data_IF_519742091136
#
_entry.id   IF_519742091136
#
_cell.length_a   1.000
_cell.length_b   1.000
_cell.length_c   1.000
_cell.angle_alpha   90.00
_cell.angle_beta   90.00
_cell.angle_gamma   90.00
#
_symmetry.space_group_name_H-M   'P 1'
#
loop_
_entity.id
_entity.type
_entity.pdbx_description
1 polymer ?
#
# COMPACT_ATOMS: atom_id res chain seq x y z
N UNK A 1 -15.73 7.58 -34.64
CA UNK A 1 -16.44 7.73 -33.75
C UNK A 1 -15.05 7.52 -32.51
N UNK A 2 -14.90 8.73 -31.85
CA UNK A 2 -13.89 8.85 -30.77
C UNK A 2 -14.64 9.16 -29.53
N UNK A 3 -14.37 7.95 -28.86
CA UNK A 3 -14.63 7.77 -27.18
C UNK A 3 -13.70 9.05 -26.50
N UNK A 4 -14.44 9.65 -26.02
CA UNK A 4 -13.16 10.76 -24.93
C UNK A 4 -13.71 9.93 -23.46
N UNK A 5 -11.94 10.27 -22.99
CA UNK A 5 -12.09 9.15 -21.22
C UNK A 5 -13.15 10.41 -20.21
N UNK A 6 -14.01 10.16 -19.62
CA UNK A 6 -14.80 10.87 -18.78
C UNK A 6 -14.21 11.37 -17.75
N UNK A 7 -13.68 12.96 -17.78
CA UNK A 7 -13.19 13.32 -16.78
C UNK A 7 -13.60 13.43 -15.56
N UNK A 8 -13.46 12.73 -14.82
CA UNK A 8 -13.59 12.48 -13.45
C UNK A 8 -13.25 13.86 -12.35
N UNK A 9 -14.60 14.40 -12.02
CA UNK A 9 -14.87 15.66 -11.28
C UNK A 9 -14.41 15.33 -9.96
N UNK A 10 -13.30 16.16 -9.49
CA UNK A 10 -12.81 16.37 -8.04
C UNK A 10 -11.62 16.75 -8.11
N UNK A 11 -11.39 17.86 -7.32
CA UNK A 11 -10.34 18.73 -6.66
C UNK A 11 -9.03 17.14 -6.27
N UNK A 12 -7.78 17.33 -7.01
CA UNK A 12 -6.84 16.31 -7.00
C UNK A 12 -6.93 16.17 -5.53
N UNK A 13 -6.69 14.58 -5.02
CA UNK A 13 -6.96 13.47 -4.31
C UNK A 13 -5.30 14.56 -3.35
N UNK A 14 -5.34 15.21 -2.17
CA UNK A 14 -4.33 15.87 -1.16
C UNK A 14 -3.32 14.64 -0.44
N UNK A 15 -3.69 13.37 -1.18
CA UNK A 15 -2.70 12.56 -0.55
C UNK A 15 -2.41 11.65 -1.54
N UNK A 16 -1.22 10.45 -1.02
CA UNK A 16 -1.41 9.51 -2.09
C UNK A 16 -1.90 8.28 -1.84
N UNK A 17 -2.57 7.97 -2.19
CA UNK A 17 -3.38 6.72 -1.65
C UNK A 17 -2.03 5.30 -1.31
N UNK A 18 -1.14 5.19 -2.16
CA UNK A 18 -0.30 4.38 -1.69
C UNK A 18 0.40 4.21 -0.73
N UNK A 19 0.70 5.44 -0.46
CA UNK A 19 1.92 6.20 0.79
C UNK A 19 0.92 6.04 2.02
N UNK A 20 -0.68 6.56 1.74
CA UNK A 20 -1.48 5.97 2.89
C UNK A 20 -1.74 4.87 3.23
N UNK A 21 -1.65 4.07 2.40
CA UNK A 21 -1.64 2.91 2.61
C UNK A 21 -0.78 1.79 3.26
N UNK A 22 0.36 2.17 2.91
CA UNK A 22 1.43 1.81 3.43
C UNK A 22 2.00 2.26 5.04
N UNK A 23 1.40 3.37 5.19
CA UNK A 23 1.45 4.01 6.62
C UNK A 23 0.64 3.25 7.59
N UNK A 24 -1.20 3.43 6.96
CA UNK A 24 -1.84 2.76 7.78
C UNK A 24 -1.79 0.91 7.66
N UNK A 25 -0.83 0.09 7.17
CA UNK A 25 0.06 -1.00 7.55
C UNK A 25 1.17 -1.19 8.51
N UNK A 26 1.76 0.15 8.38
CA UNK A 26 2.47 0.45 9.32
C UNK A 26 2.14 0.58 11.05
N UNK A 27 0.41 1.24 11.49
CA UNK A 27 -0.11 1.32 11.94
C UNK A 27 -0.63 0.17 12.30
N UNK A 28 -1.25 -0.21 11.35
CA UNK A 28 -1.82 -2.01 12.09
C UNK A 28 -0.82 -3.06 12.40
N UNK A 29 0.37 -3.06 12.31
CA UNK A 29 1.39 -3.94 12.65
C UNK A 29 1.86 -3.36 14.08
N UNK A 30 1.96 -2.38 13.95
CA UNK A 30 2.82 -2.08 15.84
C UNK A 30 1.38 -2.40 16.65
N UNK A 31 0.14 -1.69 16.41
CA UNK A 31 -0.83 -1.75 17.28
C UNK A 31 -1.99 -2.83 17.08
N UNK A 32 -2.01 -3.57 16.26
CA UNK A 32 -2.81 -4.61 15.87
C UNK A 32 -3.87 -3.81 15.32
N UNK A 33 -4.88 -4.87 14.45
CA UNK A 33 -6.21 -4.55 14.08
C UNK A 33 -7.01 -3.92 15.45
N UNK A 34 -7.41 -4.46 16.07
CA UNK A 34 -8.18 -3.91 17.64
C UNK A 34 -7.96 -2.57 17.81
N UNK A 35 -5.89 -2.61 18.22
CA UNK A 35 -5.93 -1.51 18.91
C UNK A 35 -5.36 -0.23 18.45
N UNK A 36 -5.93 -0.38 16.81
CA UNK A 36 -5.27 1.04 15.86
C UNK A 36 -6.75 1.53 15.52
N UNK A 37 -6.50 2.86 16.66
CA UNK A 37 -7.76 3.70 16.64
C UNK A 37 -7.92 4.58 15.21
N UNK A 38 -8.97 5.33 14.69
CA UNK A 38 -9.20 6.27 13.38
C UNK A 38 -8.54 7.52 13.19
N UNK A 39 -8.02 7.53 14.76
CA UNK A 39 -7.34 9.02 14.97
C UNK A 39 -5.53 8.65 14.83
N UNK A 40 -5.43 7.17 15.19
CA UNK A 40 -3.72 6.77 15.11
C UNK A 40 -4.02 6.87 13.41
N UNK A 41 -4.61 6.29 13.09
CA UNK A 41 -4.64 6.35 11.24
C UNK A 41 -4.56 7.14 10.49
N UNK A 42 -5.43 8.54 11.09
CA UNK A 42 -5.48 9.73 10.33
C UNK A 42 -4.14 9.98 10.59
N UNK A 43 -3.67 10.28 11.95
CA UNK A 43 -2.49 11.44 12.07
C UNK A 43 -1.14 10.16 11.45
N UNK A 44 -1.31 8.91 11.41
CA UNK A 44 -0.22 8.53 10.61
C UNK A 44 -0.01 8.75 9.07
N UNK A 45 -1.61 8.72 8.10
CA UNK A 45 -1.21 8.98 6.72
C UNK A 45 -1.37 10.32 6.23
N UNK A 46 -1.71 11.10 7.68
CA UNK A 46 -2.16 12.05 6.98
C UNK A 46 -3.16 13.06 6.57
N UNK A 47 -4.26 11.97 6.79
CA UNK A 47 -5.86 12.01 6.14
C UNK A 47 -6.59 12.22 7.46
N UNK A 48 -7.47 13.15 7.13
CA UNK A 48 -8.19 13.29 7.92
C UNK A 48 -9.39 12.19 8.54
N UNK A 49 -9.98 12.01 9.11
CA UNK A 49 -10.94 11.09 9.40
C UNK A 49 -12.33 10.85 8.46
N UNK A 50 -12.93 11.78 7.74
CA UNK A 50 -13.51 11.91 6.79
C UNK A 50 -13.35 11.17 5.32
N UNK A 51 -11.97 11.73 4.67
CA UNK A 51 -11.39 11.33 4.10
C UNK A 51 -10.80 10.03 3.63
N UNK A 52 -10.29 9.00 4.65
CA UNK A 52 -10.33 7.69 5.26
C UNK A 52 -11.41 7.39 4.95
N UNK A 53 -12.75 7.96 5.32
CA UNK A 53 -13.55 6.65 5.38
C UNK A 53 -14.49 7.11 3.81
N UNK A 54 -14.25 8.06 3.47
CA UNK A 54 -14.91 8.40 1.94
C UNK A 54 -13.57 7.90 0.90
N UNK A 55 -12.25 7.29 1.19
CA UNK A 55 -11.49 6.90 0.05
C UNK A 55 -11.44 5.61 0.51
N UNK A 56 -11.92 5.01 1.89
CA UNK A 56 -11.23 3.02 1.75
C UNK A 56 -12.60 2.83 2.65
N UNK A 57 -13.98 3.71 2.82
CA UNK A 57 -14.85 2.97 3.84
C UNK A 57 -14.33 2.52 4.81
N UNK A 58 -14.90 1.93 5.58
CA UNK A 58 -14.73 1.36 7.65
C UNK A 58 -13.39 1.28 7.75
N UNK A 59 -13.35 1.03 8.75
CA UNK A 59 -11.92 0.54 9.32
C UNK A 59 -11.29 -0.94 8.95
N UNK A 60 -12.41 -1.98 8.69
CA UNK A 60 -12.17 -2.83 8.09
C UNK A 60 -11.46 -3.46 6.72
N UNK A 61 -12.41 -2.12 5.50
CA UNK A 61 -12.02 -1.93 4.19
C UNK A 61 -10.70 -1.57 4.61
N UNK A 62 -10.45 -0.71 5.22
CA UNK A 62 -8.69 0.03 5.43
C UNK A 62 -8.30 -0.80 5.61
N UNK A 63 -8.09 -1.76 6.49
CA UNK A 63 -7.60 -2.95 6.56
C UNK A 63 -6.78 -3.80 5.78
N UNK A 64 -8.08 -4.39 5.01
CA UNK A 64 -7.98 -5.05 3.93
C UNK A 64 -7.22 -4.70 2.91
N UNK A 65 -7.34 -3.19 2.23
CA UNK A 65 -7.05 -2.64 1.24
C UNK A 65 -5.12 -2.34 1.96
N UNK A 66 -5.31 -2.58 2.61
CA UNK A 66 -3.53 -1.96 3.53
C UNK A 66 -2.72 -3.31 3.24
N UNK A 67 -3.35 -4.49 3.73
CA UNK A 67 -2.91 -5.78 3.62
C UNK A 67 -2.92 -6.27 1.78
N UNK A 68 -3.75 -5.81 1.37
CA UNK A 68 -3.56 -6.15 -0.22
C UNK A 68 -2.81 -5.11 -1.56
N UNK A 69 -2.43 -4.33 -0.83
CA UNK A 69 -1.26 -3.23 -1.17
C UNK A 69 -0.01 -3.80 -0.88
N UNK A 70 0.09 -3.78 0.06
CA UNK A 70 1.23 -4.42 0.89
C UNK A 70 1.88 -6.37 0.41
N UNK A 71 0.64 -7.06 0.13
CA UNK A 71 0.76 -8.03 -1.01
C UNK A 71 1.17 -7.64 -2.02
N UNK A 72 0.43 -6.64 -2.69
CA UNK A 72 0.77 -6.72 -4.28
C UNK A 72 2.17 -5.75 -4.31
N UNK A 73 2.44 -4.85 -3.55
CA UNK A 73 3.89 -4.21 -3.78
C UNK A 73 5.17 -5.42 -3.60
N UNK A 74 4.65 -6.51 -2.44
CA UNK A 74 5.73 -7.51 -2.14
C UNK A 74 5.75 -8.39 -3.52
N UNK A 75 4.74 -9.31 -4.12
CA UNK A 75 4.50 -9.45 -5.51
C UNK A 75 5.33 -9.09 -6.52
N UNK A 76 4.93 -7.66 -6.50
CA UNK A 76 5.76 -6.77 -7.39
C UNK A 76 7.00 -6.95 -7.35
N UNK A 77 7.96 -6.47 -6.34
CA UNK A 77 9.16 -6.39 -6.16
C UNK A 77 9.97 -8.55 -6.06
N UNK A 78 9.37 -9.21 -5.81
CA UNK A 78 9.58 -10.64 -6.03
C UNK A 78 9.77 -10.82 -7.49
N UNK A 79 8.66 -10.21 -8.56
CA UNK A 79 8.42 -10.41 -9.89
C UNK A 79 9.62 -9.40 -10.56
N UNK A 80 10.08 -8.76 -10.29
CA UNK A 80 10.93 -7.41 -10.70
C UNK A 80 12.37 -8.22 -10.53
N UNK A 81 12.26 -8.65 -9.21
CA UNK A 81 13.79 -9.44 -8.93
C UNK A 81 13.94 -10.25 -9.70
N UNK A 82 13.17 -11.29 -10.25
CA UNK A 82 13.47 -12.19 -11.23
C UNK A 82 13.09 -12.11 -12.56
N UNK A 83 12.34 -11.25 -12.65
CA UNK A 83 12.80 -10.77 -14.31
C UNK A 83 13.70 -9.79 -14.99
N UNK A 84 14.51 -9.34 -13.50
CA UNK A 84 15.80 -8.27 -14.08
C UNK A 84 16.86 -9.14 -14.61
N UNK A 85 16.62 -10.32 -15.24
CA UNK A 85 17.86 -10.91 -15.84
C UNK A 85 19.11 -11.60 -15.35
N UNK A 86 20.55 -12.19 -15.98
CA UNK A 86 21.26 -12.36 -15.72
C UNK A 86 21.50 -13.75 -15.33
N UNK A 87 22.48 -14.52 -14.38
CA UNK A 87 22.41 -15.66 -13.95
C UNK A 87 21.57 -16.08 -12.94
N UNK A 88 21.37 -17.50 -12.52
CA UNK A 88 20.41 -17.76 -11.57
C UNK A 88 20.95 -17.73 -10.40
N UNK A 89 21.94 -17.28 -9.86
CA UNK A 89 22.76 -16.58 -8.74
C UNK A 89 22.41 -15.20 -8.49
N UNK A 90 22.37 -14.33 -9.36
CA UNK A 90 21.97 -13.03 -9.35
C UNK A 90 20.69 -13.08 -9.02
N UNK A 91 19.74 -13.81 -9.54
CA UNK A 91 18.46 -13.51 -10.02
C UNK A 91 17.82 -14.19 -8.40
N UNK A 92 19.09 -14.98 -7.66
CA UNK A 92 18.48 -15.90 -6.23
C UNK A 92 19.16 -14.73 -5.23
N UNK A 93 20.02 -14.14 -5.26
CA UNK A 93 20.44 -12.86 -4.55
C UNK A 93 19.58 -11.92 -4.41
N UNK A 94 18.62 -11.62 -5.58
CA UNK A 94 18.18 -10.28 -5.82
C UNK A 94 16.53 -10.42 -4.85
N UNK A 95 16.36 -11.95 -5.10
CA UNK A 95 14.89 -12.79 -4.33
C UNK A 95 14.93 -12.32 -2.82
N UNK A 96 16.17 -12.67 -2.47
CA UNK A 96 16.53 -13.41 -0.86
C UNK A 96 16.24 -11.45 -0.43
N UNK A 97 17.71 -10.43 -1.17
CA UNK A 97 17.04 -9.34 -0.77
C UNK A 97 16.16 -8.49 -0.59
N UNK A 98 15.06 -8.86 -1.58
CA UNK A 98 14.16 -8.19 -1.60
C UNK A 98 13.38 -8.70 -0.58
N UNK A 99 13.01 -10.56 -0.05
CA UNK A 99 12.47 -10.93 0.75
C UNK A 99 13.21 -10.35 2.71
N UNK A 100 14.33 -9.76 2.55
CA UNK A 100 14.94 -9.58 3.66
C UNK A 100 14.55 -7.95 3.56
N UNK A 101 14.45 -7.49 2.94
CA UNK A 101 13.49 -5.88 2.59
C UNK A 101 12.19 -6.16 2.99
N UNK A 102 11.16 -6.77 2.42
CA UNK A 102 10.26 -6.99 2.81
C UNK A 102 9.65 -7.49 4.62
N UNK A 103 10.56 -7.95 4.87
CA UNK A 103 10.27 -8.90 6.38
C UNK A 103 10.71 -8.59 7.14
N UNK A 104 11.90 -7.74 7.03
CA UNK A 104 12.60 -7.00 7.88
C UNK A 104 12.44 -5.28 8.65
N UNK A 105 11.61 -5.01 7.42
CA UNK A 105 11.50 -3.27 7.21
C UNK A 105 10.70 -2.72 8.26
#
# INVERSE_FOLDING_TARGET
>A
MSEQPAKRRGRPRAYDPQVALAKATETFWTQGYAGASLDDLSAATGMNRPSLYGAFGDKQALFSAAIDAYMDASRGAMVQAFRAGGTLRQALERVYRAALYIYLS
#
